data_IF_930997994631
#
_entry.id   IF_930997994631
#
_cell.length_a   1.000
_cell.length_b   1.000
_cell.length_c   1.000
_cell.angle_alpha   90.00
_cell.angle_beta   90.00
_cell.angle_gamma   90.00
#
_symmetry.space_group_name_H-M   'P 1'
#
loop_
_entity.id
_entity.type
_entity.pdbx_description
1 polymer ?
#
# COMPACT_ATOMS: atom_id res chain seq x y z
N UNK A 1 19.34 26.76 1.17
CA UNK A 1 19.30 25.84 1.24
C UNK A 1 18.25 25.25 1.82
N UNK A 2 16.73 24.76 1.39
CA UNK A 2 15.78 24.30 2.01
C UNK A 2 15.01 23.42 1.45
N UNK A 3 15.74 22.39 0.70
CA UNK A 3 15.52 21.71 -0.39
C UNK A 3 14.91 20.39 0.57
N UNK A 4 15.18 20.21 1.08
CA UNK A 4 14.76 18.58 2.11
C UNK A 4 13.80 18.97 2.80
N UNK A 5 13.49 20.02 3.22
CA UNK A 5 11.99 20.11 3.94
C UNK A 5 10.88 20.01 3.28
N UNK A 6 11.02 19.80 2.26
CA UNK A 6 9.68 20.06 1.14
C UNK A 6 9.75 18.82 0.44
N UNK A 7 10.94 18.14 0.17
CA UNK A 7 10.97 16.76 -0.26
C UNK A 7 9.88 16.14 1.01
N UNK A 8 10.69 15.99 2.04
CA UNK A 8 9.66 15.45 3.40
C UNK A 8 8.60 15.49 3.48
N UNK A 9 7.78 16.34 3.46
CA UNK A 9 6.67 16.98 3.06
C UNK A 9 5.99 16.09 2.37
N UNK A 10 6.60 16.31 1.25
CA UNK A 10 5.86 15.72 -0.28
C UNK A 10 5.73 13.96 0.10
N UNK A 11 6.83 13.65 0.33
CA UNK A 11 6.63 11.85 -0.03
C UNK A 11 5.23 11.88 1.85
N UNK A 12 5.53 12.60 2.93
CA UNK A 12 4.52 12.69 3.63
C UNK A 12 3.01 12.48 3.78
N UNK A 13 2.86 13.28 2.36
CA UNK A 13 1.57 13.57 2.25
C UNK A 13 1.13 12.61 1.04
N UNK A 14 2.09 11.75 0.21
CA UNK A 14 2.10 11.03 -0.90
C UNK A 14 1.61 9.58 0.01
N UNK A 15 1.90 9.35 0.68
CA UNK A 15 2.15 8.05 1.59
C UNK A 15 0.55 8.19 2.22
N UNK A 16 0.34 9.45 3.11
CA UNK A 16 -0.89 9.96 3.60
C UNK A 16 -2.12 9.29 2.32
N UNK A 17 -1.69 10.14 1.52
CA UNK A 17 -3.00 9.83 0.09
C UNK A 17 -3.19 8.40 -0.38
N UNK A 18 -1.79 7.64 -0.61
CA UNK A 18 -1.76 6.26 -1.00
C UNK A 18 -2.61 5.07 0.50
N UNK A 19 -2.74 5.70 1.69
CA UNK A 19 -3.06 4.90 2.96
C UNK A 19 -4.74 4.74 2.62
N UNK A 20 -4.71 6.50 2.76
CA UNK A 20 -6.61 6.89 2.62
C UNK A 20 -6.83 6.12 1.47
N UNK A 21 -6.41 6.43 0.34
CA UNK A 21 -7.31 5.55 -0.89
C UNK A 21 -7.21 3.73 -0.76
N UNK A 22 -6.07 3.44 -0.11
CA UNK A 22 -5.81 1.52 -0.40
C UNK A 22 -7.25 1.02 1.19
N UNK A 23 -7.57 2.34 2.25
CA UNK A 23 -8.79 1.95 2.85
C UNK A 23 -9.91 2.32 2.01
N UNK A 24 -10.25 2.80 1.70
CA UNK A 24 -11.67 3.21 0.56
C UNK A 24 -12.04 2.47 0.02
N UNK A 25 -11.08 1.63 -0.90
CA UNK A 25 -11.07 0.78 -1.86
C UNK A 25 -11.28 -0.60 -1.17
N UNK A 26 -10.21 -0.95 -0.03
CA UNK A 26 -10.43 -1.99 0.68
C UNK A 26 -11.88 -2.01 1.41
N UNK A 27 -12.58 -0.92 1.88
CA UNK A 27 -13.85 -1.31 2.41
C UNK A 27 -14.72 -1.37 1.11
N UNK A 28 -14.82 -0.44 0.32
CA UNK A 28 -15.56 -1.10 -1.02
C UNK A 28 -15.17 -2.21 -1.76
N UNK A 29 -14.37 -3.25 -1.67
CA UNK A 29 -14.02 -4.52 -1.80
C UNK A 29 -14.35 -5.45 -0.97
N UNK A 30 -14.44 -4.63 0.56
CA UNK A 30 -15.43 -5.78 1.47
C UNK A 30 -16.99 -5.86 0.81
N UNK A 31 -17.71 -4.57 0.61
CA UNK A 31 -18.84 -4.77 -0.05
C UNK A 31 -19.40 -5.55 -0.85
N UNK A 32 -17.91 -5.42 -1.73
CA UNK A 32 -17.89 -6.43 -2.99
C UNK A 32 -17.94 -8.01 -2.88
N UNK A 33 -17.68 -8.48 -1.52
CA UNK A 33 -17.30 -10.00 -1.16
C UNK A 33 -16.35 -10.48 -1.69
N UNK A 34 -15.21 -9.68 -2.28
CA UNK A 34 -13.63 -9.76 -2.70
C UNK A 34 -13.02 -9.65 -1.42
N UNK A 35 -12.81 -10.80 -0.63
CA UNK A 35 -12.04 -10.78 0.66
C UNK A 35 -10.72 -10.63 0.36
N UNK A 36 -10.02 -11.33 -0.58
CA UNK A 36 -8.41 -11.35 -0.85
C UNK A 36 -8.33 -10.21 -1.36
N UNK A 37 -8.88 -9.41 -2.11
CA UNK A 37 -8.49 -7.86 -2.66
C UNK A 37 -8.91 -7.24 -1.25
N UNK A 38 -9.68 -7.26 -0.32
CA UNK A 38 -9.82 -6.56 0.55
C UNK A 38 -8.90 -6.62 1.63
N UNK A 39 -7.84 -7.92 1.83
CA UNK A 39 -7.13 -8.30 2.73
C UNK A 39 -5.67 -7.82 2.23
N UNK A 40 -5.81 -7.87 0.89
CA UNK A 40 -4.29 -7.59 0.37
C UNK A 40 -4.23 -5.87 0.17
N UNK A 41 -5.81 -4.84 0.14
CA UNK A 41 -5.23 -3.37 0.26
C UNK A 41 -5.13 -3.14 1.67
N UNK A 42 -6.04 -3.80 2.55
CA UNK A 42 -5.87 -3.57 4.13
C UNK A 42 -3.96 -4.04 4.55
N UNK A 43 -3.03 -4.91 3.94
CA UNK A 43 -2.08 -5.23 4.05
C UNK A 43 -1.30 -3.75 3.47
N UNK A 44 -1.75 -3.46 2.01
CA UNK A 44 -1.28 -1.88 1.51
C UNK A 44 -1.21 -1.21 2.94
N UNK A 45 -2.29 -0.58 3.12
CA UNK A 45 -2.65 0.29 3.89
C UNK A 45 -1.59 0.40 5.28
N UNK A 46 -1.80 -0.75 5.75
CA UNK A 46 -0.83 -1.06 7.47
C UNK A 46 0.32 -0.96 7.12
N UNK A 47 0.90 -1.39 5.93
CA UNK A 47 2.28 -1.16 5.05
C UNK A 47 2.55 0.46 4.91
N UNK A 48 1.55 1.05 5.05
CA UNK A 48 1.82 2.53 4.65
C UNK A 48 1.74 3.21 5.76
N UNK A 49 0.98 2.99 6.74
CA UNK A 49 1.34 3.54 8.00
C UNK A 49 1.98 3.03 8.68
N UNK A 50 2.43 1.91 8.78
CA UNK A 50 4.04 1.03 9.32
C UNK A 50 5.24 2.17 9.05
N UNK A 51 5.04 2.77 7.69
CA UNK A 51 6.13 2.96 6.82
C UNK A 51 6.01 4.62 7.19
N UNK A 52 4.64 5.21 7.89
CA UNK A 52 4.51 7.19 8.43
C UNK A 52 5.05 6.84 9.67
N UNK A 53 4.77 5.98 10.89
CA UNK A 53 4.13 6.12 11.84
C UNK A 53 6.11 5.86 12.32
N UNK A 54 6.65 4.77 12.04
CA UNK A 54 7.73 4.21 12.43
C UNK A 54 9.18 4.02 11.33
N UNK A 55 9.80 5.65 12.07
CA UNK A 55 11.54 5.64 11.10
C UNK A 55 12.41 4.50 10.79
N UNK A 56 11.74 3.58 11.59
CA UNK A 56 13.14 2.35 12.18
C UNK A 56 12.38 1.63 10.80
N UNK A 57 10.60 1.51 10.51
CA UNK A 57 10.51 0.66 9.58
C UNK A 57 10.69 1.45 8.12
N UNK A 58 10.64 2.73 8.06
CA UNK A 58 11.09 3.51 6.87
C UNK A 58 12.39 3.53 6.74
N UNK A 59 13.18 3.76 7.76
CA UNK A 59 14.69 3.40 6.90
C UNK A 59 14.79 1.84 6.25
N UNK A 60 14.69 1.24 7.28
CA UNK A 60 14.41 -0.06 6.29
C UNK A 60 13.88 -0.85 5.05
N UNK A 61 12.89 0.42 4.95
CA UNK A 61 11.98 -0.03 4.13
C UNK A 61 12.56 0.86 2.56
N UNK A 62 13.84 1.79 2.95
CA UNK A 62 14.69 2.71 2.18
C UNK A 62 15.71 1.94 1.84
N UNK A 63 16.30 1.56 2.38
CA UNK A 63 17.38 0.14 2.46
C UNK A 63 17.35 -0.65 1.75
N UNK A 64 15.90 -0.98 2.09
CA UNK A 64 15.49 -2.42 1.07
C UNK A 64 14.74 -2.34 -0.01
N UNK A 65 14.82 -0.82 -0.77
CA UNK A 65 13.52 -0.35 -1.90
C UNK A 65 13.24 -1.57 -2.57
N UNK A 66 13.90 -2.13 -3.08
CA UNK A 66 14.01 -3.27 -4.92
C UNK A 66 13.09 -4.30 -4.00
N UNK A 67 13.82 -4.77 -3.10
CA UNK A 67 12.62 -5.81 -1.93
C UNK A 67 11.42 -5.79 -1.68
N UNK A 68 11.03 -4.56 -1.07
CA UNK A 68 9.82 -3.98 -0.65
C UNK A 68 9.10 -3.48 -1.79
N UNK A 69 9.33 -2.94 -2.83
CA UNK A 69 8.96 -2.74 -4.27
C UNK A 69 8.18 -4.30 -4.46
N UNK A 70 9.08 -5.24 -4.80
CA UNK A 70 8.59 -6.29 -4.94
C UNK A 70 7.94 -7.17 -3.87
N UNK A 71 7.87 -7.36 -3.05
CA UNK A 71 6.54 -7.54 -2.10
C UNK A 71 5.15 -6.89 -2.19
N UNK A 72 5.12 -5.48 -2.40
CA UNK A 72 4.28 -4.41 -2.57
C UNK A 72 3.68 -4.98 -4.10
N UNK A 73 4.56 -5.35 -5.33
CA UNK A 73 4.06 -5.77 -6.54
C UNK A 73 2.95 -6.93 -6.51
N UNK A 74 4.10 -8.12 -5.66
CA UNK A 74 3.24 -9.24 -5.68
C UNK A 74 1.94 -8.94 -5.04
N UNK A 75 2.06 -8.00 -3.38
CA UNK A 75 0.49 -8.39 -2.95
C UNK A 75 -0.77 -7.38 -3.88
N UNK A 76 -0.03 -6.44 -5.21
CA UNK A 76 -0.89 -5.97 -5.52
C UNK A 76 -1.16 -6.99 -6.92
N UNK A 77 -0.20 -7.80 -7.15
CA UNK A 77 -0.74 -9.09 -7.91
C UNK A 77 -2.15 -9.85 -7.19
N UNK A 78 -1.85 -9.90 -6.14
CA UNK A 78 -2.75 -10.83 -5.22
C UNK A 78 -4.27 -10.16 -5.43
N UNK A 79 -3.95 -8.68 -4.96
CA UNK A 79 -5.38 -7.94 -4.65
C UNK A 79 -6.45 -7.85 -6.16
N UNK A 80 -5.05 -7.49 -7.30
CA UNK A 80 -5.92 -7.94 -8.93
C UNK A 80 -6.34 -8.78 -9.33
N UNK A 81 -5.54 -10.46 -8.76
CA UNK A 81 -6.25 -11.70 -8.74
C UNK A 81 -7.40 -11.83 -8.17
N UNK A 82 -7.67 -10.99 -7.03
CA UNK A 82 -8.39 -11.96 -6.25
C UNK A 82 -9.92 -11.58 -6.82
N UNK A 83 -9.98 -9.93 -7.73
CA UNK A 83 -11.10 -9.15 -8.09
C UNK A 83 -11.12 -10.63 -9.76
N UNK A 84 -9.90 -10.83 -10.10
CA UNK A 84 -10.61 -11.32 -11.29
C UNK A 84 -11.46 -12.51 -11.12
N UNK A 85 -12.77 -12.67 -11.58
CA UNK A 85 -13.15 -13.30 -11.77
C UNK A 85 -12.80 -14.64 -12.80
N UNK A 86 -12.46 -15.86 -11.76
CA UNK A 86 -12.32 -17.02 -12.61
C UNK A 86 -14.22 -17.66 -13.07
N UNK A 87 -13.71 -16.68 -13.85
CA UNK A 87 -14.74 -17.41 -15.07
C UNK A 87 -14.43 -18.53 -15.14
N UNK A 88 -15.21 -19.51 -14.73
CA UNK A 88 -15.72 -21.06 -15.00
C UNK A 88 -15.81 -20.98 -16.75
N UNK A 89 -14.56 -21.81 -17.32
CA UNK A 89 -14.80 -21.86 -18.57
C UNK A 89 -15.26 -23.21 -18.44
#
# INVERSE_FOLDING_TARGET
>A
MNVDTNYGQWQRRSDTAIAVGAVLVGLWLLFSAEFVSAVALFTFGAIGIARFVSPVFRSWTDDNQFAFLFVLSLLSCVAVAGVYPFSSL
#
